data_IF_496981382461
#
_entry.id   IF_496981382461
#
_cell.length_a   1.000
_cell.length_b   1.000
_cell.length_c   1.000
_cell.angle_alpha   90.00
_cell.angle_beta   90.00
_cell.angle_gamma   90.00
#
_symmetry.space_group_name_H-M   'P 1'
#
loop_
_entity.id
_entity.type
_entity.pdbx_description
1 polymer ?
#
# COMPACT_ATOMS: atom_id res chain seq x y z
N UNK A 1 30.83 3.88 16.47
CA UNK A 1 31.12 2.15 16.44
C UNK A 1 31.21 1.89 18.20
N UNK A 2 30.02 1.47 18.82
CA UNK A 2 30.11 1.09 20.03
C UNK A 2 29.73 -0.71 19.72
N UNK A 3 30.92 -1.48 19.82
CA UNK A 3 30.23 -2.60 20.13
C UNK A 3 28.92 -2.82 20.96
N UNK A 4 28.15 -3.51 21.15
CA UNK A 4 27.22 -3.80 21.71
C UNK A 4 28.14 -5.63 22.02
N UNK A 5 28.58 -5.98 23.21
CA UNK A 5 29.04 -7.11 23.52
C UNK A 5 27.35 -8.04 23.30
N UNK A 6 27.39 -8.91 22.29
CA UNK A 6 26.03 -9.97 22.64
C UNK A 6 26.64 -10.29 23.79
N UNK A 7 25.84 -10.16 25.19
CA UNK A 7 25.95 -11.07 26.36
C UNK A 7 25.58 -12.17 26.47
N UNK A 8 26.08 -13.32 25.49
CA UNK A 8 26.34 -14.60 25.71
C UNK A 8 26.72 -14.76 27.37
N UNK A 9 25.93 -14.60 28.17
CA UNK A 9 26.33 -15.43 29.68
C UNK A 9 26.30 -16.67 29.82
N UNK A 10 27.50 -16.95 29.97
CA UNK A 10 28.05 -18.12 29.44
C UNK A 10 28.42 -18.69 31.03
N UNK A 11 27.19 -19.06 31.89
CA UNK A 11 26.83 -19.32 33.28
C UNK A 11 28.18 -20.48 33.70
N UNK A 12 29.11 -20.43 33.41
CA UNK A 12 29.84 -21.13 34.14
C UNK A 12 29.61 -21.67 35.67
N UNK A 13 29.21 -22.73 35.89
CA UNK A 13 28.57 -23.38 37.55
C UNK A 13 29.59 -24.50 37.53
N UNK A 14 30.09 -24.04 38.26
CA UNK A 14 31.25 -25.31 39.28
C UNK A 14 30.16 -25.52 40.41
N UNK A 15 29.79 -27.14 40.31
CA UNK A 15 29.23 -27.62 41.03
C UNK A 15 30.16 -28.46 42.08
N UNK A 16 30.22 -28.82 43.08
CA UNK A 16 30.60 -29.69 43.87
C UNK A 16 30.12 -30.75 43.72
N UNK A 17 31.15 -32.13 43.92
CA UNK A 17 30.56 -33.29 43.27
C UNK A 17 29.00 -33.97 43.67
N UNK A 18 28.02 -33.77 42.65
CA UNK A 18 27.01 -34.61 42.84
C UNK A 18 26.84 -35.95 43.09
N UNK A 19 26.69 -36.41 44.70
CA UNK A 19 26.74 -37.75 44.58
C UNK A 19 25.80 -38.68 43.65
N UNK A 20 24.93 -38.20 42.96
CA UNK A 20 23.90 -38.84 42.46
C UNK A 20 23.31 -37.78 41.30
N UNK A 21 22.63 -38.79 40.05
CA UNK A 21 21.98 -38.20 39.06
C UNK A 21 20.79 -36.81 39.50
N UNK A 22 20.23 -37.24 40.69
CA UNK A 22 18.90 -36.29 41.00
C UNK A 22 19.89 -35.12 41.98
N UNK A 23 20.86 -34.93 42.84
CA UNK A 23 21.28 -33.89 43.35
C UNK A 23 22.03 -33.24 42.44
N UNK A 24 22.58 -33.85 40.97
CA UNK A 24 23.35 -32.98 39.94
C UNK A 24 22.13 -32.01 39.40
N UNK A 25 21.17 -32.65 38.49
CA UNK A 25 19.82 -31.83 38.26
C UNK A 25 19.14 -30.41 38.82
N UNK A 26 18.93 -31.14 40.49
CA UNK A 26 18.62 -30.33 41.24
C UNK A 26 19.23 -28.86 41.52
N UNK A 27 20.82 -29.34 41.07
CA UNK A 27 21.87 -27.84 41.04
C UNK A 27 21.78 -27.37 39.92
N UNK A 28 21.13 -27.53 38.55
CA UNK A 28 21.11 -26.91 37.63
C UNK A 28 20.59 -25.12 37.95
N UNK A 29 20.92 -24.42 37.16
CA UNK A 29 20.07 -23.05 37.89
C UNK A 29 19.01 -22.99 37.24
N UNK A 30 17.66 -22.47 38.08
CA UNK A 30 16.22 -22.33 37.66
C UNK A 30 15.87 -21.47 35.95
N UNK A 31 16.77 -20.80 35.88
CA UNK A 31 16.93 -19.75 34.57
C UNK A 31 18.05 -19.74 33.97
N UNK A 32 18.03 -19.63 32.45
CA UNK A 32 18.75 -19.18 32.07
C UNK A 32 18.34 -17.93 30.65
N UNK A 33 19.28 -16.95 30.05
CA UNK A 33 18.65 -15.99 28.64
C UNK A 33 19.71 -16.62 27.88
N UNK A 34 18.91 -16.15 26.60
CA UNK A 34 20.14 -17.04 25.12
C UNK A 34 19.21 -16.00 24.48
N UNK A 35 20.57 -15.31 23.82
CA UNK A 35 19.91 -14.43 22.31
C UNK A 35 19.89 -15.07 21.24
N UNK A 36 19.00 -14.64 20.54
CA UNK A 36 19.10 -15.36 18.95
C UNK A 36 20.10 -15.42 18.36
N UNK A 37 20.91 -14.40 18.55
CA UNK A 37 22.26 -13.83 17.22
C UNK A 37 23.47 -14.97 18.37
N UNK A 38 23.38 -15.90 18.99
CA UNK A 38 24.22 -16.78 20.19
C UNK A 38 24.64 -17.82 18.96
N UNK A 39 26.11 -18.07 19.10
CA UNK A 39 26.60 -18.69 17.72
C UNK A 39 25.41 -20.44 18.02
N UNK A 40 26.27 -21.30 16.78
CA UNK A 40 25.75 -22.77 17.23
C UNK A 40 26.93 -23.17 17.70
N UNK A 41 27.12 -24.30 18.18
CA UNK A 41 27.81 -25.00 19.15
C UNK A 41 28.36 -24.12 20.39
N UNK A 42 27.72 -23.11 20.87
CA UNK A 42 28.05 -22.38 22.17
C UNK A 42 27.58 -23.12 23.30
N UNK A 43 28.32 -22.99 24.32
CA UNK A 43 27.86 -23.59 25.59
C UNK A 43 27.21 -22.84 26.51
N UNK A 44 26.25 -22.94 26.70
CA UNK A 44 24.95 -22.23 27.68
C UNK A 44 25.04 -22.31 29.04
N UNK A 45 25.96 -23.74 29.39
CA UNK A 45 25.63 -23.86 30.46
C UNK A 45 26.86 -25.21 30.89
N UNK A 46 27.69 -25.10 31.66
CA UNK A 46 29.37 -25.69 31.86
C UNK A 46 29.10 -25.83 33.22
N UNK A 47 28.97 -27.38 33.73
CA UNK A 47 29.05 -27.78 34.89
C UNK A 47 30.34 -28.67 35.21
N UNK A 48 31.17 -28.43 36.07
CA UNK A 48 32.29 -29.24 36.47
C UNK A 48 31.90 -30.04 37.08
N UNK A 49 32.44 -31.40 37.12
CA UNK A 49 31.71 -32.88 37.87
C UNK A 49 33.49 -33.66 38.23
N UNK A 50 33.86 -33.23 39.33
CA UNK A 50 35.02 -33.80 39.78
C UNK A 50 35.56 -35.23 39.67
N UNK A 51 34.52 -36.26 39.74
CA UNK A 51 34.59 -37.87 39.99
C UNK A 51 34.59 -38.60 39.21
N UNK A 52 35.03 -39.92 38.99
CA UNK A 52 34.94 -40.73 38.15
C UNK A 52 33.60 -41.76 38.17
N UNK A 53 32.67 -41.20 38.84
CA UNK A 53 31.68 -41.90 39.64
C UNK A 53 30.38 -40.94 38.85
N UNK A 54 30.34 -39.80 38.15
CA UNK A 54 29.63 -38.94 37.78
C UNK A 54 29.50 -38.96 36.37
N UNK A 55 30.24 -39.70 35.82
CA UNK A 55 30.36 -40.51 34.14
C UNK A 55 29.21 -41.36 34.16
N UNK A 56 28.82 -42.05 35.14
CA UNK A 56 27.90 -43.26 34.67
C UNK A 56 26.27 -42.65 34.80
N UNK A 57 26.47 -41.78 35.56
CA UNK A 57 24.92 -41.12 35.68
C UNK A 57 24.82 -39.88 34.44
N UNK A 58 25.35 -38.98 34.56
CA UNK A 58 25.44 -38.09 33.28
C UNK A 58 24.64 -38.41 32.41
N UNK A 59 25.36 -39.54 31.59
CA UNK A 59 24.57 -40.10 30.72
C UNK A 59 23.17 -40.63 30.44
N UNK A 60 22.59 -40.81 32.05
CA UNK A 60 20.77 -40.31 32.28
C UNK A 60 20.35 -39.54 32.46
N UNK A 61 20.48 -38.12 32.35
CA UNK A 61 20.13 -37.02 32.11
C UNK A 61 19.34 -36.93 30.79
N UNK A 62 18.36 -37.34 30.66
CA UNK A 62 17.05 -37.14 29.40
C UNK A 62 16.69 -35.32 29.93
N UNK A 63 16.14 -35.07 28.46
CA UNK A 63 15.63 -33.59 28.63
C UNK A 63 14.46 -33.23 27.43
N UNK A 64 13.31 -32.37 27.94
CA UNK A 64 12.56 -32.25 26.79
C UNK A 64 11.81 -30.83 27.03
N UNK A 65 11.41 -30.23 25.76
CA UNK A 65 10.76 -28.93 25.96
C UNK A 65 9.22 -28.92 25.78
N UNK A 66 8.91 -27.80 26.90
CA UNK A 66 7.84 -27.11 26.85
C UNK A 66 7.57 -25.83 27.22
N UNK A 67 6.32 -25.20 26.24
CA UNK A 67 4.78 -26.13 25.62
C UNK A 67 6.04 -27.54 24.31
N UNK A 68 4.79 -28.24 24.45
CA UNK A 68 5.70 -29.39 23.80
C UNK A 68 5.35 -29.15 22.10
N UNK A 69 4.37 -28.37 21.67
CA UNK A 69 4.61 -28.12 20.31
C UNK A 69 6.00 -27.11 19.95
N UNK A 70 6.74 -26.35 21.00
CA UNK A 70 7.90 -25.98 20.76
C UNK A 70 9.28 -27.29 20.11
N UNK A 71 8.76 -28.53 20.91
CA UNK A 71 9.88 -29.50 20.89
C UNK A 71 9.89 -30.15 19.76
N UNK A 72 9.22 -29.65 18.57
CA UNK A 72 9.41 -30.09 17.33
C UNK A 72 10.60 -29.56 16.55
N UNK A 73 10.57 -28.28 17.25
CA UNK A 73 11.49 -26.84 16.31
C UNK A 73 12.84 -27.10 17.62
N UNK A 74 12.70 -27.20 18.78
CA UNK A 74 13.65 -26.52 19.44
C UNK A 74 14.84 -27.73 19.73
N UNK A 75 14.01 -28.94 19.63
CA UNK A 75 14.83 -29.78 20.78
C UNK A 75 15.91 -30.55 20.12
N UNK A 76 16.28 -29.86 18.43
CA UNK A 76 17.48 -30.61 18.07
C UNK A 76 18.43 -29.31 17.86
N UNK A 77 18.22 -27.79 18.48
CA UNK A 77 18.81 -26.94 18.75
C UNK A 77 19.46 -26.88 20.00
N UNK A 78 19.50 -28.20 20.86
CA UNK A 78 20.29 -28.51 22.12
C UNK A 78 20.95 -29.79 22.19
N UNK A 79 22.01 -29.84 22.98
CA UNK A 79 22.57 -31.13 23.05
C UNK A 79 23.21 -31.08 24.54
N UNK A 80 22.95 -32.18 25.55
CA UNK A 80 23.79 -32.62 26.70
C UNK A 80 24.79 -33.22 25.80
N UNK A 81 26.54 -32.85 26.89
CA UNK A 81 27.28 -33.66 26.03
C UNK A 81 28.43 -33.78 26.89
N UNK A 82 28.96 -34.84 27.69
CA UNK A 82 29.97 -35.41 28.35
C UNK A 82 31.66 -35.26 28.04
N UNK A 83 32.12 -34.10 28.20
CA UNK A 83 33.65 -34.05 27.73
C UNK A 83 34.58 -34.30 28.98
N UNK A 84 35.05 -35.45 29.45
CA UNK A 84 36.21 -35.51 30.34
C UNK A 84 35.49 -35.49 31.72
N UNK A 85 35.77 -34.00 32.09
CA UNK A 85 35.17 -33.99 34.28
C UNK A 85 34.09 -32.77 33.65
N UNK A 86 33.79 -32.59 32.67
CA UNK A 86 32.75 -31.51 32.56
C UNK A 86 31.46 -32.08 31.69
N UNK A 87 30.22 -31.61 31.99
CA UNK A 87 28.83 -32.12 31.51
C UNK A 87 28.67 -30.32 30.95
N UNK A 88 28.10 -30.68 29.49
CA UNK A 88 27.91 -29.21 29.01
C UNK A 88 26.67 -29.39 28.38
N UNK A 89 25.69 -28.38 28.36
CA UNK A 89 24.46 -28.36 27.37
C UNK A 89 24.81 -26.81 26.43
N UNK A 90 24.65 -27.33 25.50
CA UNK A 90 25.37 -27.01 23.92
C UNK A 90 24.06 -26.31 23.52
N UNK A 91 24.30 -25.27 22.60
CA UNK A 91 23.08 -24.29 21.54
C UNK A 91 23.61 -25.00 20.55
N UNK A 92 23.45 -26.40 19.89
CA UNK A 92 23.51 -26.89 18.63
C UNK A 92 23.37 -26.00 17.04
N UNK A 93 22.62 -25.63 17.21
CA UNK A 93 22.20 -24.26 16.24
C UNK A 93 21.32 -22.81 17.05
N UNK A 94 21.97 -21.69 16.44
CA UNK A 94 21.44 -20.55 16.56
C UNK A 94 20.12 -20.59 16.53
N UNK A 95 19.40 -19.77 17.31
CA UNK A 95 17.88 -19.90 17.59
C UNK A 95 17.61 -18.71 16.23
N UNK A 96 16.13 -18.61 15.78
CA UNK A 96 15.60 -17.53 15.07
C UNK A 96 14.47 -17.11 15.45
N UNK A 97 13.64 -16.02 16.25
CA UNK A 97 12.63 -15.90 16.78
C UNK A 97 11.45 -15.49 15.38
N UNK A 98 11.77 -14.89 14.47
CA UNK A 98 11.05 -14.50 13.45
C UNK A 98 10.86 -15.82 12.49
N UNK A 99 11.53 -16.62 12.20
CA UNK A 99 10.70 -18.18 11.77
C UNK A 99 10.23 -18.50 12.93
N UNK A 100 10.53 -19.10 14.06
CA UNK A 100 9.60 -19.56 14.80
C UNK A 100 8.46 -18.98 15.43
N UNK A 101 8.28 -17.89 15.05
CA UNK A 101 6.94 -16.99 14.80
C UNK A 101 5.77 -17.05 13.78
N UNK A 102 6.79 -17.29 12.38
CA UNK A 102 6.48 -17.60 11.48
C UNK A 102 5.84 -18.79 11.09
N UNK A 103 6.53 -19.65 11.21
CA UNK A 103 5.79 -21.59 11.06
C UNK A 103 4.67 -21.68 12.34
N UNK A 104 4.29 -21.02 13.34
CA UNK A 104 3.56 -21.04 14.29
C UNK A 104 2.26 -19.89 14.10
N UNK A 105 2.49 -18.71 14.00
CA UNK A 105 1.25 -17.95 13.83
C UNK A 105 0.95 -17.39 15.29
N UNK A 106 1.23 -17.97 16.11
CA UNK A 106 0.76 -18.38 17.69
C UNK A 106 1.52 -17.91 18.74
N UNK A 107 3.28 -17.92 18.21
CA UNK A 107 3.99 -18.26 19.81
C UNK A 107 5.08 -17.00 19.16
N UNK A 108 5.16 -15.96 20.07
CA UNK A 108 6.28 -15.27 20.14
C UNK A 108 7.18 -16.09 21.10
N UNK A 109 8.82 -16.64 20.57
CA UNK A 109 9.37 -17.34 21.06
C UNK A 109 10.39 -16.41 22.65
N UNK A 110 9.71 -15.77 23.49
CA UNK A 110 9.80 -15.02 24.52
C UNK A 110 10.30 -16.20 26.03
N UNK A 111 9.67 -17.09 25.76
CA UNK A 111 9.65 -18.07 27.33
C UNK A 111 9.61 -19.65 26.46
N UNK A 112 10.64 -20.43 27.32
CA UNK A 112 10.28 -21.77 26.72
C UNK A 112 10.99 -22.34 28.25
N UNK A 113 10.42 -23.78 28.26
CA UNK A 113 10.88 -24.66 29.97
C UNK A 113 11.62 -26.03 29.16
N UNK A 114 13.36 -25.65 29.94
CA UNK A 114 14.26 -27.57 29.12
C UNK A 114 13.65 -27.81 30.90
N UNK A 115 12.82 -28.92 30.61
CA UNK A 115 12.84 -29.92 31.44
C UNK A 115 13.77 -31.39 31.79
N UNK A 116 14.79 -31.52 32.67
CA UNK A 116 15.57 -32.42 32.77
C UNK A 116 15.07 -33.37 33.22
N UNK A 117 15.20 -34.86 33.45
CA UNK A 117 14.57 -35.61 34.19
C UNK A 117 15.82 -36.56 34.49
N UNK A 118 15.97 -37.52 35.60
CA UNK A 118 16.95 -38.22 35.88
C UNK A 118 16.35 -39.27 36.98
N UNK A 119 15.86 -40.60 36.48
CA UNK A 119 15.55 -41.46 37.26
C UNK A 119 13.83 -41.30 37.52
N UNK A 120 13.32 -40.52 38.70
CA UNK A 120 12.10 -40.18 38.80
C UNK A 120 11.75 -39.09 39.30
N UNK A 121 13.05 -37.93 39.19
CA UNK A 121 13.60 -36.50 39.66
C UNK A 121 13.25 -36.11 38.30
N UNK A 122 12.70 -34.63 38.11
CA UNK A 122 12.56 -34.00 37.28
C UNK A 122 13.18 -32.23 37.97
N UNK A 123 13.92 -31.23 37.00
CA UNK A 123 14.45 -30.22 36.87
C UNK A 123 13.82 -29.25 35.82
N UNK A 124 12.91 -28.52 36.50
CA UNK A 124 12.66 -27.89 35.46
C UNK A 124 13.66 -26.29 35.12
N UNK A 125 13.95 -26.04 33.96
CA UNK A 125 15.12 -24.64 33.83
C UNK A 125 14.09 -23.73 32.96
N UNK A 126 13.43 -22.77 33.15
CA UNK A 126 13.14 -21.48 32.42
C UNK A 126 13.94 -20.41 31.33
N UNK A 127 14.01 -20.92 30.13
CA UNK A 127 14.56 -20.07 28.88
C UNK A 127 13.77 -19.32 28.49
N UNK A 128 14.72 -17.44 29.11
CA UNK A 128 14.13 -16.63 28.24
C UNK A 128 15.29 -16.27 26.82
N UNK A 129 14.26 -15.98 25.58
CA UNK A 129 14.92 -15.87 24.63
C UNK A 129 14.74 -14.63 24.16
N UNK A 130 15.98 -13.53 23.90
CA UNK A 130 16.13 -12.55 23.51
C UNK A 130 16.08 -11.91 21.84
N UNK A 131 14.34 -11.45 21.27
CA UNK A 131 14.73 -11.19 19.96
C UNK A 131 15.23 -9.65 20.06
N UNK A 132 16.58 -9.81 18.87
CA UNK A 132 17.58 -8.60 18.70
C UNK A 132 16.80 -8.36 17.53
N UNK A 133 17.35 -6.56 17.55
CA UNK A 133 17.41 -5.79 16.53
C UNK A 133 18.09 -6.44 15.08
N UNK A 134 17.67 -7.21 14.10
CA UNK A 134 18.20 -8.55 13.67
C UNK A 134 18.32 -8.21 12.08
N UNK A 135 16.63 -8.00 11.88
CA UNK A 135 16.17 -8.17 10.09
C UNK A 135 15.21 -6.54 10.57
N UNK A 136 15.72 -5.81 9.22
CA UNK A 136 15.44 -4.88 8.93
C UNK A 136 14.03 -5.05 8.14
N UNK A 137 13.58 -3.78 7.94
CA UNK A 137 12.70 -3.47 6.97
C UNK A 137 12.17 -3.93 5.81
N UNK A 138 10.27 -4.37 5.72
CA UNK A 138 10.24 -5.11 4.56
C UNK A 138 9.20 -4.56 4.18
N UNK A 139 8.91 -3.98 2.81
CA UNK A 139 7.92 -3.67 2.19
C UNK A 139 6.67 -4.65 1.61
N UNK A 140 5.55 -4.34 2.05
CA UNK A 140 4.49 -5.33 1.93
C UNK A 140 4.11 -6.11 0.52
N UNK A 141 4.66 -5.19 -0.41
CA UNK A 141 4.34 -5.70 -1.76
C UNK A 141 5.08 -7.15 -2.40
N UNK A 142 6.34 -6.84 -0.86
CA UNK A 142 7.85 -8.12 -1.51
C UNK A 142 7.09 -9.23 -0.89
N UNK A 143 6.24 -10.21 -1.61
CA UNK A 143 5.89 -11.49 -1.81
C UNK A 143 7.16 -12.31 -2.13
N UNK A 144 8.20 -12.11 -2.89
CA UNK A 144 8.90 -12.27 -3.54
C UNK A 144 10.26 -12.82 -2.60
N UNK A 145 10.77 -14.22 -2.48
CA UNK A 145 11.59 -14.68 -2.11
C UNK A 145 13.48 -14.23 -2.67
N UNK A 146 13.21 -13.80 -3.43
CA UNK A 146 14.51 -13.30 -4.54
C UNK A 146 14.51 -12.19 -4.01
N UNK A 147 15.49 -11.52 -3.97
CA UNK A 147 15.93 -10.72 -3.19
C UNK A 147 16.37 -9.04 -4.88
N UNK A 148 14.89 -9.01 -5.63
CA UNK A 148 14.19 -7.92 -6.33
C UNK A 148 14.09 -7.06 -5.19
N UNK A 149 14.38 -5.51 -6.20
CA UNK A 149 14.03 -4.03 -5.12
C UNK A 149 11.99 -3.92 -4.92
N UNK A 150 11.83 -3.69 -4.31
CA UNK A 150 10.34 -3.21 -4.54
C UNK A 150 10.18 -2.27 -5.19
N UNK A 151 8.98 -2.78 -6.23
CA UNK A 151 8.33 -1.59 -7.34
C UNK A 151 7.03 -0.99 -6.97
N UNK A 152 6.88 0.02 -7.49
CA UNK A 152 5.82 0.84 -7.19
C UNK A 152 5.39 1.77 -8.26
N UNK A 153 4.63 1.78 -8.93
CA UNK A 153 4.19 3.10 -10.15
C UNK A 153 2.94 3.82 -9.34
N UNK A 154 2.61 5.10 -9.93
CA UNK A 154 1.52 6.20 -10.01
C UNK A 154 1.10 6.43 -11.06
N UNK A 155 -0.50 7.08 -11.21
CA UNK A 155 -0.32 7.95 -12.27
C UNK A 155 -0.83 9.25 -11.59
N UNK A 156 -0.86 10.19 -12.06
CA UNK A 156 -1.25 11.40 -11.68
C UNK A 156 -1.74 12.56 -13.13
N UNK A 157 -2.66 13.10 -13.19
CA UNK A 157 -3.17 14.64 -13.91
C UNK A 157 -1.90 15.76 -13.30
N UNK A 158 -1.74 16.31 -14.36
CA UNK A 158 -0.83 17.64 -14.92
C UNK A 158 -1.49 18.95 -13.48
N UNK A 159 -2.56 19.21 -13.89
CA UNK A 159 -3.67 20.17 -13.09
C UNK A 159 -3.70 19.15 -11.00
N UNK A 160 -3.07 18.25 -11.68
CA UNK A 160 -3.75 17.71 -9.49
C UNK A 160 -2.76 17.80 -8.60
N UNK A 161 -2.96 18.24 -7.37
CA UNK A 161 -2.24 18.38 -6.00
C UNK A 161 -3.10 17.29 -5.61
N UNK A 162 -2.37 17.37 -4.53
CA UNK A 162 -2.90 16.18 -2.87
C UNK A 162 -2.42 14.69 -3.01
N UNK A 163 -3.10 13.37 -2.64
CA UNK A 163 -2.35 12.57 -2.58
C UNK A 163 -2.37 11.46 -3.96
N UNK A 164 -1.49 11.34 -4.08
CA UNK A 164 -1.65 9.69 -5.53
C UNK A 164 -1.61 8.67 -4.53
N UNK A 165 -2.09 8.20 -5.77
CA UNK A 165 -2.38 6.84 -5.63
C UNK A 165 -1.62 5.37 -5.96
N UNK A 166 -0.90 4.66 -5.66
CA UNK A 166 0.17 4.02 -5.99
C UNK A 166 -0.47 2.03 -6.36
N UNK A 167 0.33 1.73 -7.11
CA UNK A 167 -0.04 0.33 -7.68
C UNK A 167 1.55 0.23 -7.48
N UNK A 168 1.91 -1.35 -6.84
CA UNK A 168 0.02 -1.66 -5.51
C UNK A 168 0.24 -0.40 -4.93
N UNK A 169 -1.13 -0.78 -4.07
CA UNK A 169 -1.53 0.06 -3.07
C UNK A 169 -1.21 0.60 -1.78
N UNK A 170 -0.63 1.70 -1.39
CA UNK A 170 0.50 1.41 -0.22
C UNK A 170 1.13 1.86 -0.41
N UNK A 171 2.08 2.50 -0.02
CA UNK A 171 3.71 2.73 0.37
C UNK A 171 3.58 2.12 1.71
N UNK A 172 3.75 0.80 1.93
CA UNK A 172 3.72 0.14 3.81
C UNK A 172 4.98 -0.54 3.53
N UNK A 173 6.02 -0.78 4.71
CA UNK A 173 7.17 -2.31 5.29
C UNK A 173 6.67 -1.89 6.80
N UNK A 174 6.59 -2.99 7.44
CA UNK A 174 6.80 -3.51 8.34
C UNK A 174 8.17 -3.82 8.93
N UNK A 175 8.90 -3.81 9.77
CA UNK A 175 9.93 -4.70 10.45
C UNK A 175 10.29 -5.51 10.23
N UNK A 176 11.60 -6.08 10.43
CA UNK A 176 11.17 -7.94 10.14
C UNK A 176 11.18 -8.69 11.64
N UNK A 177 11.61 -7.84 12.24
CA UNK A 177 11.57 -8.41 13.74
C UNK A 177 10.10 -8.46 14.11
N UNK A 178 10.18 -9.13 15.34
CA UNK A 178 8.52 -10.08 15.70
C UNK A 178 8.18 -9.22 16.92
N UNK A 179 9.66 -8.25 17.68
CA UNK A 179 8.74 -7.40 18.46
C UNK A 179 8.41 -6.11 17.45
N UNK A 180 9.28 -5.52 16.77
CA UNK A 180 8.86 -4.64 15.54
C UNK A 180 9.09 -3.09 15.43
N UNK A 181 9.81 -2.62 15.58
CA UNK A 181 10.27 -1.25 15.40
C UNK A 181 9.02 -0.34 14.28
N UNK A 182 9.06 0.76 15.06
CA UNK A 182 8.44 1.78 14.03
C UNK A 182 9.11 2.13 12.58
N UNK A 183 8.14 2.57 11.56
CA UNK A 183 8.80 2.67 10.25
C UNK A 183 9.02 3.99 10.03
N UNK A 184 10.09 5.12 9.07
CA UNK A 184 10.10 6.42 8.73
C UNK A 184 10.29 5.82 7.26
N UNK A 185 9.76 6.76 6.60
CA UNK A 185 9.36 7.02 5.48
C UNK A 185 10.52 8.21 4.29
N UNK A 186 11.16 8.20 3.85
CA UNK A 186 11.78 9.39 3.00
C UNK A 186 11.92 8.82 1.65
N UNK A 187 12.12 10.16 0.68
CA UNK A 187 12.92 10.38 -0.48
C UNK A 187 14.93 10.14 0.09
N UNK A 188 15.17 9.19 -0.93
CA UNK A 188 16.75 9.20 -0.93
C UNK A 188 17.24 9.62 -2.01
N UNK A 189 16.62 9.40 -3.13
CA UNK A 189 17.17 10.09 -4.51
C UNK A 189 15.68 10.26 -5.16
N UNK A 190 15.43 10.94 -6.72
CA UNK A 190 15.15 11.17 -7.88
C UNK A 190 15.22 11.94 -9.05
N UNK A 191 14.47 11.17 -10.03
CA UNK A 191 14.52 11.63 -11.02
C UNK A 191 13.66 12.07 -12.08
N UNK A 192 13.47 13.35 -12.78
CA UNK A 192 14.83 14.46 -12.75
C UNK A 192 15.12 15.25 -11.61
N UNK A 193 16.14 15.94 -11.37
CA UNK A 193 16.73 16.28 -10.13
C UNK A 193 15.56 17.78 -10.16
N UNK A 194 15.50 17.90 -8.74
CA UNK A 194 14.16 18.66 -8.61
C UNK A 194 12.90 18.33 -8.60
N UNK A 195 12.59 17.25 -8.38
CA UNK A 195 11.26 16.13 -8.17
C UNK A 195 10.79 16.33 -6.73
N UNK A 196 11.60 17.02 -5.95
CA UNK A 196 11.20 17.32 -4.29
C UNK A 196 10.44 18.63 -4.66
N UNK A 197 9.84 19.60 -5.12
CA UNK A 197 9.42 20.39 -5.63
C UNK A 197 7.85 20.00 -6.05
N UNK A 198 7.56 18.87 -6.39
CA UNK A 198 6.79 18.25 -6.61
C UNK A 198 5.69 17.39 -6.39
N UNK A 199 6.75 16.33 -5.52
CA UNK A 199 6.99 15.12 -5.00
C UNK A 199 7.09 15.41 -3.14
N UNK A 200 6.15 15.07 -2.40
CA UNK A 200 6.75 14.86 -0.98
C UNK A 200 6.11 13.29 -0.50
N UNK A 201 6.75 12.67 0.34
CA UNK A 201 6.63 11.51 1.03
C UNK A 201 5.70 11.60 2.71
N UNK A 202 4.81 11.35 3.09
CA UNK A 202 4.73 11.51 4.52
C UNK A 202 5.85 9.95 5.52
N UNK A 203 6.24 10.73 6.49
CA UNK A 203 7.29 9.84 7.05
C UNK A 203 6.42 9.02 7.74
N UNK A 204 5.30 9.13 7.88
CA UNK A 204 4.63 8.21 8.98
C UNK A 204 3.75 7.24 8.13
N UNK A 205 3.23 7.15 7.21
CA UNK A 205 2.10 6.63 6.41
C UNK A 205 2.69 5.88 4.98
N UNK A 206 4.24 6.37 4.15
CA UNK A 206 4.76 6.34 2.89
C UNK A 206 3.43 7.18 2.25
N UNK A 207 2.33 7.47 2.53
CA UNK A 207 1.77 8.21 1.48
C UNK A 207 2.49 9.75 0.45
N UNK A 208 2.36 9.25 -0.96
CA UNK A 208 3.19 10.32 -2.23
C UNK A 208 2.21 11.34 -1.85
N UNK A 209 2.71 12.83 -1.42
CA UNK A 209 1.58 13.83 -2.21
C UNK A 209 2.02 14.47 -3.29
N UNK A 210 0.91 14.84 -4.60
CA UNK A 210 1.88 16.09 -5.85
C UNK A 210 1.76 17.23 -4.68
N UNK A 211 2.47 18.02 -4.86
CA UNK A 211 2.45 19.45 -3.87
C UNK A 211 2.54 20.78 -5.07
N UNK A 212 2.57 20.10 -6.31
CA UNK A 212 3.29 21.55 -7.46
C UNK A 212 2.16 20.89 -8.76
N UNK A 213 1.30 21.75 -9.38
CA UNK A 213 1.28 21.37 -10.99
C UNK A 213 2.04 21.52 -11.66
N UNK A 214 1.87 20.55 -12.76
CA UNK A 214 3.11 20.78 -13.38
C UNK A 214 2.92 21.41 -14.66
N UNK A 215 3.77 22.34 -15.40
CA UNK A 215 3.11 22.84 -16.42
C UNK A 215 4.35 22.69 -17.90
N UNK A 216 3.58 23.55 -18.90
CA UNK A 216 4.85 23.28 -20.08
C UNK A 216 6.08 23.19 -20.21
N UNK A 217 6.81 22.03 -20.22
CA UNK A 217 8.24 22.33 -20.22
C UNK A 217 8.41 21.38 -18.71
N UNK A 218 8.20 21.33 -17.84
CA UNK A 218 8.30 20.38 -16.92
C UNK A 218 8.16 18.87 -16.90
N UNK A 219 8.69 18.06 -15.95
CA UNK A 219 8.92 16.84 -16.45
C UNK A 219 7.42 15.79 -16.06
N UNK A 220 7.30 15.12 -17.01
CA UNK A 220 6.40 14.73 -17.40
C UNK A 220 6.10 12.67 -16.47
N UNK A 221 7.54 12.58 -16.46
CA UNK A 221 8.56 11.18 -15.84
C UNK A 221 8.91 11.29 -14.65
N UNK A 222 8.56 10.72 -13.99
CA UNK A 222 9.36 10.92 -12.51
C UNK A 222 9.75 8.97 -11.73
N UNK A 223 11.27 9.00 -11.39
CA UNK A 223 11.46 8.28 -10.69
C UNK A 223 12.19 8.25 -9.18
N UNK A 224 11.70 7.75 -8.50
CA UNK A 224 11.92 8.03 -6.95
C UNK A 224 12.27 6.83 -6.30
N UNK A 225 13.73 6.97 -5.86
CA UNK A 225 13.54 5.77 -4.26
C UNK A 225 13.24 6.12 -3.24
N UNK A 226 12.17 5.33 -2.44
CA UNK A 226 12.24 5.54 -1.09
C UNK A 226 13.10 4.73 -0.09
N UNK A 227 13.28 5.30 0.76
CA UNK A 227 13.50 4.77 1.51
C UNK A 227 12.83 4.79 3.05
N UNK A 228 12.64 2.93 3.20
CA UNK A 228 11.91 2.72 5.11
C UNK A 228 12.84 2.93 5.62
N UNK A 229 12.86 3.08 7.08
CA UNK A 229 14.11 3.05 7.93
C UNK A 229 13.37 2.95 9.37
N UNK A 230 14.06 1.69 10.06
CA UNK A 230 13.21 1.54 11.32
C UNK A 230 13.64 2.87 12.30
N UNK A 231 13.08 2.31 13.10
CA UNK A 231 13.59 3.75 14.24
C UNK A 231 14.20 2.85 15.59
N UNK A 232 14.95 1.95 15.35
CA UNK A 232 15.55 1.15 15.87
C UNK A 232 17.17 2.27 16.70
N UNK A 233 18.02 1.96 16.92
CA UNK A 233 19.20 2.16 17.74
C UNK A 233 20.08 1.73 16.29
N UNK A 234 20.09 0.47 15.90
CA UNK A 234 20.92 0.39 14.41
C UNK A 234 20.46 1.02 13.20
N UNK A 235 18.94 1.34 13.26
CA UNK A 235 18.45 1.99 11.84
C UNK A 235 18.53 1.51 10.65
N UNK A 236 18.52 0.13 10.61
CA UNK A 236 18.68 -0.31 8.93
C UNK A 236 17.38 -0.27 8.15
N UNK A 237 17.90 -0.18 6.99
CA UNK A 237 16.52 0.65 5.78
C UNK A 237 16.47 -0.25 4.68
N UNK A 238 15.79 0.11 3.71
CA UNK A 238 15.43 -0.77 2.74
C UNK A 238 15.18 -0.13 1.84
N UNK A 239 15.18 -0.30 0.23
CA UNK A 239 14.43 0.51 -0.95
C UNK A 239 13.70 0.19 -1.39
N UNK A 240 13.09 0.97 -2.45
CA UNK A 240 11.90 0.93 -3.47
C UNK A 240 11.88 1.68 -4.18
N UNK A 241 11.76 1.49 -5.40
CA UNK A 241 11.43 2.57 -6.64
C UNK A 241 9.95 2.94 -6.71
N UNK A 242 9.14 4.17 -7.19
CA UNK A 242 8.41 4.75 -7.66
C UNK A 242 8.77 5.17 -8.62
N UNK A 243 8.00 4.71 -9.45
CA UNK A 243 7.54 5.72 -11.21
C UNK A 243 6.48 6.43 -11.28
N UNK A 244 6.34 7.77 -11.20
CA UNK A 244 5.26 8.44 -11.23
C UNK A 244 5.20 9.24 -12.77
N UNK A 245 4.26 8.59 -13.19
CA UNK A 245 3.64 9.13 -14.93
C UNK A 245 2.91 10.15 -14.78
N UNK A 246 2.90 11.84 -15.55
CA UNK A 246 2.00 12.36 -15.37
C UNK A 246 1.62 13.21 -16.65
N UNK A 247 -0.04 12.57 -16.46
CA UNK A 247 -0.62 12.65 -18.10
C UNK A 247 -1.57 14.66 -18.21
N UNK A 248 -1.62 14.76 -19.69
CA UNK A 248 -2.11 15.96 -20.15
C UNK A 248 -3.85 16.18 -19.71
N UNK A 249 -4.33 15.58 -19.56
CA UNK A 249 -6.12 15.28 -19.29
C UNK A 249 -6.44 14.51 -18.13
N UNK A 250 -7.35 15.20 -17.20
CA UNK A 250 -8.40 14.65 -16.49
C UNK A 250 -9.26 14.30 -17.80
N UNK A 251 -9.89 13.18 -17.44
CA UNK A 251 -10.95 12.80 -18.40
C UNK A 251 -11.87 13.48 -17.73
N UNK A 252 -12.48 14.51 -17.99
CA UNK A 252 -13.65 15.19 -17.26
C UNK A 252 -14.86 14.41 -17.90
N UNK A 253 -15.17 14.13 -16.06
CA UNK A 253 -16.19 13.07 -16.53
C UNK A 253 -17.50 14.20 -16.79
N UNK A 254 -17.76 13.54 -18.28
CA UNK A 254 -18.57 14.18 -18.66
C UNK A 254 -19.90 13.39 -18.18
N UNK A 255 -20.85 13.37 -17.38
CA UNK A 255 -22.15 12.89 -17.39
C UNK A 255 -22.90 13.88 -17.87
N UNK A 256 -23.12 13.30 -19.20
CA UNK A 256 -23.98 13.25 -20.34
C UNK A 256 -25.12 12.76 -19.53
N UNK A 257 -25.97 13.32 -18.31
CA UNK A 257 -27.10 12.96 -17.96
C UNK A 257 -28.16 12.63 -19.16
N UNK A 258 -28.02 11.92 -19.99
CA UNK A 258 -29.12 11.37 -21.09
C UNK A 258 -30.30 11.83 -20.31
N UNK A 259 -31.07 12.84 -20.41
CA UNK A 259 -32.13 12.80 -19.80
C UNK A 259 -33.42 12.13 -20.21
N UNK A 260 -33.61 11.29 -19.67
CA UNK A 260 -34.72 10.21 -19.77
C UNK A 260 -35.80 10.90 -21.19
N UNK A 261 -36.28 10.09 -22.48
CA UNK A 261 -36.68 10.56 -23.27
C UNK A 261 -38.36 10.92 -22.63
N UNK A 262 -39.08 10.83 -21.35
CA UNK A 262 -40.00 10.89 -20.20
C UNK A 262 -39.60 12.36 -19.91
N UNK A 263 -39.10 12.86 -20.02
CA UNK A 263 -38.50 14.29 -19.26
C UNK A 263 -38.20 15.08 -20.06
N UNK A 264 -37.91 14.81 -21.06
CA UNK A 264 -37.95 15.79 -22.27
C UNK A 264 -38.92 15.82 -22.84
N UNK A 265 -40.08 15.09 -22.87
CA UNK A 265 -41.54 15.07 -23.34
C UNK A 265 -42.10 15.92 -22.58
N UNK A 266 -41.82 15.67 -21.02
CA UNK A 266 -42.30 16.41 -20.09
C UNK A 266 -42.14 17.86 -20.33
N UNK A 267 -41.16 18.31 -20.15
CA UNK A 267 -40.36 19.56 -20.75
C UNK A 267 -41.21 20.35 -22.20
N UNK A 268 -41.06 19.74 -23.08
CA UNK A 268 -41.55 19.93 -24.61
C UNK A 268 -43.43 20.12 -24.05
N UNK A 269 -44.14 19.56 -23.69
CA UNK A 269 -45.23 19.49 -22.98
C UNK A 269 -45.48 20.49 -22.80
N UNK A 270 -44.89 21.14 -21.39
CA UNK A 270 -44.96 22.37 -20.55
C UNK A 270 -44.77 23.64 -21.67
N UNK A 271 -43.72 23.38 -22.35
CA UNK A 271 -43.31 24.86 -23.68
C UNK A 271 -44.55 24.86 -24.40
N UNK A 272 -45.50 23.62 -25.12
CA UNK A 272 -46.41 23.84 -25.72
C UNK A 272 -47.61 24.57 -25.47
N UNK A 273 -48.12 23.82 -23.58
CA UNK A 273 -48.89 24.71 -22.97
C UNK A 273 -48.71 26.20 -22.72
N UNK A 274 -47.08 26.35 -22.31
CA UNK A 274 -47.05 27.58 -21.93
C UNK A 274 -46.99 28.62 -23.27
N UNK A 275 -47.15 28.17 -24.27
CA UNK A 275 -46.77 28.86 -26.17
C UNK A 275 -48.59 29.22 -26.23
N UNK A 276 -49.23 28.17 -25.78
CA UNK A 276 -50.83 27.82 -26.22
C UNK A 276 -51.71 29.21 -25.53
N UNK A 277 -50.81 28.92 -23.99
CA UNK A 277 -51.47 30.23 -23.16
C UNK A 277 -51.17 31.41 -23.17
N UNK A 278 -49.70 31.83 -24.04
CA UNK A 278 -49.50 33.18 -24.67
C UNK A 278 -50.72 33.38 -25.60
N UNK A 279 -50.50 32.69 -26.47
CA UNK A 279 -50.83 33.36 -27.71
C UNK A 279 -52.95 33.64 -27.78
N UNK A 280 -53.57 32.24 -26.76
CA UNK A 280 -54.90 32.99 -26.14
C UNK A 280 -55.35 33.86 -25.40
N UNK A 281 -54.39 34.32 -24.50
CA UNK A 281 -54.09 35.41 -24.01
C UNK A 281 -54.08 36.67 -24.58
N UNK A 282 -52.71 36.59 -25.34
CA UNK A 282 -52.96 37.90 -26.68
C UNK A 282 -53.69 38.36 -27.27
N UNK A 283 -54.56 37.08 -28.33
CA UNK A 283 -55.80 37.46 -28.86
C UNK A 283 -56.66 37.66 -28.12
N UNK A 284 -57.12 36.99 -26.68
CA UNK A 284 -58.13 37.91 -25.87
C UNK A 284 -57.56 39.42 -25.57
N UNK A 285 -56.79 39.65 -25.14
CA UNK A 285 -55.75 41.58 -25.18
C UNK A 285 -56.29 42.12 -26.27
N UNK A 286 -56.27 41.82 -27.52
CA UNK A 286 -56.08 42.46 -28.94
C UNK A 286 -57.91 42.18 -29.02
N UNK A 287 -58.45 41.42 -29.05
CA UNK A 287 -60.16 41.42 -29.13
C UNK A 287 -60.47 42.60 -27.87
N UNK A 288 -60.36 42.46 -27.32
CA UNK A 288 -60.83 43.14 -26.26
C UNK A 288 -60.63 44.52 -26.11
N UNK A 289 -59.24 44.96 -26.53
CA UNK A 289 -58.71 46.66 -27.18
C UNK A 289 -59.46 46.86 -28.27
N UNK A 290 -59.78 45.96 -29.42
CA UNK A 290 -60.51 46.20 -30.43
C UNK A 290 -62.33 46.94 -30.55
N UNK A 291 -62.85 46.29 -29.50
CA UNK A 291 -64.56 46.50 -29.33
C UNK A 291 -64.14 47.89 -28.30
N UNK A 292 -63.43 48.49 -27.67
CA UNK A 292 -63.43 49.94 -27.01
C UNK A 292 -62.96 51.23 -28.07
N UNK A 293 -62.85 50.81 -29.87
CA UNK A 293 -62.59 51.85 -30.40
C UNK A 293 -63.56 51.80 -31.64
N UNK A 294 -65.27 52.00 -31.24
CA UNK A 294 -66.00 52.40 -32.57
C UNK A 294 -66.31 53.31 -32.10
N UNK A 295 -65.85 54.76 -32.89
CA UNK A 295 -66.42 56.16 -32.83
C UNK A 295 -66.92 56.32 -33.57
N UNK A 296 -68.22 56.60 -34.20
CA UNK A 296 -68.97 57.24 -35.15
C UNK A 296 -68.05 58.85 -35.90
N UNK A 297 -67.97 58.88 -36.95
CA UNK A 297 -67.61 59.69 -38.05
C UNK A 297 -68.17 60.80 -37.91
N UNK A 298 -68.00 62.22 -37.75
CA UNK A 298 -68.37 63.62 -38.17
C UNK A 298 -67.94 63.69 -39.66
N UNK A 299 -68.78 64.44 -40.32
CA UNK A 299 -68.71 65.10 -41.53
C UNK A 299 -68.80 66.24 -41.14
N UNK A 300 -68.20 67.77 -41.18
CA UNK A 300 -67.28 68.40 -43.05
C UNK A 300 -65.80 68.57 -43.15
N UNK A 301 -65.38 68.83 -44.16
CA UNK A 301 -66.30 69.41 -45.80
C UNK A 301 -65.22 69.15 -46.74
N UNK A 302 -64.76 70.16 -47.16
CA UNK A 302 -63.93 70.16 -48.82
C UNK A 302 -62.57 70.86 -49.16
N UNK A 303 -62.45 70.77 -49.99
CA UNK A 303 -61.40 70.97 -51.29
C UNK A 303 -59.57 71.43 -51.16
N UNK A 304 -59.21 70.57 -52.16
CA UNK A 304 -57.89 71.80 -52.67
C UNK A 304 -56.65 71.55 -51.84
N UNK A 305 -55.37 70.97 -52.83
CA UNK A 305 -54.82 70.60 -54.29
C UNK A 305 -53.22 70.30 -53.84
N UNK A 306 -53.16 69.45 -54.98
CA UNK A 306 -51.59 69.11 -55.14
C UNK A 306 -50.89 68.68 -54.22
N UNK A 307 -49.40 68.60 -54.40
CA UNK A 307 -48.89 68.27 -55.50
C UNK A 307 -47.16 67.27 -55.44
N UNK A 308 -47.15 66.21 -56.10
CA UNK A 308 -45.81 65.51 -56.59
C UNK A 308 -45.57 64.73 -55.47
N UNK A 309 -45.23 63.39 -56.01
CA UNK A 309 -44.28 62.58 -56.61
C UNK A 309 -42.96 62.30 -54.97
N UNK A 310 -43.17 60.95 -54.60
CA UNK A 310 -41.82 60.37 -54.87
C UNK A 310 -41.61 58.61 -54.22
N UNK A 311 -41.39 57.46 -54.77
CA UNK A 311 -40.93 56.34 -54.27
C UNK A 311 -41.37 56.04 -53.00
N UNK A 312 -41.05 54.45 -52.62
CA UNK A 312 -40.62 53.66 -53.71
C UNK A 312 -41.28 51.98 -53.08
N UNK A 313 -41.56 50.95 -53.64
CA UNK A 313 -42.25 50.45 -52.99
C UNK A 313 -41.34 49.04 -52.95
N UNK A 314 -41.15 48.69 -51.42
CA UNK A 314 -40.10 47.03 -51.27
C UNK A 314 -41.07 46.16 -50.69
N UNK A 315 -41.93 45.12 -50.77
CA UNK A 315 -42.13 44.25 -50.71
C UNK A 315 -41.28 42.91 -50.29
N UNK A 316 -41.50 42.51 -48.52
CA UNK A 316 -40.75 41.28 -48.64
C UNK A 316 -41.57 40.23 -49.48
N UNK A 317 -40.14 39.11 -49.56
CA UNK A 317 -40.80 37.79 -49.06
C UNK A 317 -39.74 36.92 -49.43
N UNK A 318 -39.81 35.69 -48.73
CA UNK A 318 -38.96 34.53 -48.89
C UNK A 318 -37.80 33.53 -48.41
N UNK A 319 -37.80 32.80 -47.41
CA UNK A 319 -36.69 32.06 -46.85
C UNK A 319 -36.27 30.58 -48.57
N UNK A 320 -35.54 30.29 -49.07
CA UNK A 320 -35.13 28.90 -49.52
C UNK A 320 -33.85 28.63 -48.80
N UNK A 321 -33.68 26.96 -48.61
CA UNK A 321 -32.57 26.50 -48.23
C UNK A 321 -32.19 25.95 -48.79
N UNK A 322 -31.14 25.74 -49.64
CA UNK A 322 -30.24 25.04 -50.13
C UNK A 322 -29.20 23.98 -50.14
N UNK A 323 -29.07 23.02 -49.76
CA UNK A 323 -28.24 21.69 -49.12
C UNK A 323 -26.90 21.34 -50.45
N UNK A 324 -26.09 21.42 -50.39
CA UNK A 324 -24.89 20.74 -51.21
C UNK A 324 -24.14 19.86 -51.14
N UNK A 325 -24.45 18.68 -51.19
CA UNK A 325 -23.57 17.72 -50.69
C UNK A 325 -22.71 17.40 -51.78
N UNK A 326 -21.54 17.07 -51.65
CA UNK A 326 -20.44 16.96 -53.00
C UNK A 326 -20.23 15.34 -52.85
N UNK A 327 -20.47 15.01 -53.46
CA UNK A 327 -20.11 13.12 -53.69
C UNK A 327 -18.41 13.36 -54.55
N UNK A 328 -17.22 12.57 -54.12
CA UNK A 328 -16.47 12.11 -54.84
C UNK A 328 -16.12 10.54 -54.40
N UNK A 329 -16.47 9.66 -55.36
CA UNK A 329 -15.74 8.58 -55.58
C UNK A 329 -14.19 8.32 -56.09
N UNK A 330 -13.38 7.86 -55.65
CA UNK A 330 -12.53 7.27 -55.97
C UNK A 330 -12.14 5.42 -56.43
N UNK A 331 -13.17 5.06 -57.09
CA UNK A 331 -12.02 3.35 -57.07
C UNK A 331 -11.25 2.72 -57.39
N UNK A 332 -10.73 1.88 -56.56
CA UNK A 332 -9.73 0.45 -56.73
C UNK A 332 -9.39 0.22 -55.83
N UNK A 333 -9.64 -1.13 -55.10
CA UNK A 333 -10.10 -2.25 -55.81
C UNK A 333 -8.35 -3.52 -55.62
N UNK A 334 -9.04 -4.66 -54.60
CA UNK A 334 -7.56 -5.80 -54.22
C UNK A 334 -6.61 -5.30 -53.97
N UNK A 335 -5.79 -6.02 -52.77
CA UNK A 335 -6.50 -7.41 -52.35
C UNK A 335 -5.14 -8.31 -51.96
N UNK A 336 -5.49 -8.96 -50.99
CA UNK A 336 -4.24 -9.89 -50.48
C UNK A 336 -3.94 -10.25 -49.13
N UNK A 337 -4.67 -11.37 -48.81
CA UNK A 337 -4.71 -12.03 -47.37
C UNK A 337 -3.52 -13.05 -47.83
N UNK A 338 -2.37 -13.45 -46.65
CA UNK A 338 -1.76 -14.26 -46.54
C UNK A 338 -1.82 -14.75 -44.68
N UNK A 339 -1.75 -15.77 -44.50
CA UNK A 339 -2.46 -16.72 -42.89
C UNK A 339 -0.69 -16.98 -42.85
N UNK A 340 -0.53 -16.63 -41.53
CA UNK A 340 0.64 -17.82 -40.79
C UNK A 340 1.47 -18.39 -40.92
N UNK A 341 3.03 -18.04 -40.52
CA UNK A 341 2.96 -19.77 -40.17
C UNK A 341 4.09 -19.23 -39.00
N UNK A 342 4.11 -20.71 -38.08
CA UNK A 342 4.80 -20.33 -36.77
C UNK A 342 5.83 -21.70 -37.13
N UNK A 343 7.28 -21.84 -36.65
CA UNK A 343 7.82 -23.19 -35.37
C UNK A 343 7.19 -22.70 -34.03
#
# INVERSE_FOLDING_TARGET
MRLLLAVVSILTHSIADPDDCSSFINRLPPNITISESTPSNTSLLEVNVNATAASTFIDQVDFYIIPSELSVFLLDHFKSLHVGNKWLLLLQKSIDVEYIYQEKNKYVLNNFQITFLCESNTKVMNVSVIDEDDNGPVFANTKSTNCTISGYTASSYREYTGKIETSPGGIEAADGDVTGNNITYSFLYGEPFGFEDYFIINPRYGHVNKTREVIEGDPHSFMMIIQATEMSTLGRTKIAVLEVGVHENIPVASSEVKANKAVLLVLQIISGIMIVAFTLGFAFIVHHRIKKHIVTPQVPDSSNTSKFDSMEAVTEDSFILENTIVLTETNQMNGGSIKDTKP
#
